data_IF_871052297943
#
_entry.id   IF_871052297943
#
_cell.length_a   1.000
_cell.length_b   1.000
_cell.length_c   1.000
_cell.angle_alpha   90.00
_cell.angle_beta   90.00
_cell.angle_gamma   90.00
#
_symmetry.space_group_name_H-M   'P 1'
#
loop_
_entity.id
_entity.type
_entity.pdbx_description
1 polymer ?
#
# COMPACT_ATOMS: atom_id res chain seq x y z
N UNK A 1 -46.70 25.25 -11.68
CA UNK A 1 -46.13 25.91 -13.33
C UNK A 1 -45.02 24.90 -13.84
N UNK A 2 -44.67 24.13 -14.44
CA UNK A 2 -44.98 23.56 -16.07
C UNK A 2 -44.00 24.18 -16.65
N UNK A 3 -42.98 23.61 -16.81
CA UNK A 3 -42.32 22.85 -18.16
C UNK A 3 -41.35 23.89 -18.75
N UNK A 4 -40.15 24.24 -19.78
CA UNK A 4 -40.27 23.02 -20.78
C UNK A 4 -38.52 22.94 -20.98
N UNK A 5 -37.89 21.84 -21.10
CA UNK A 5 -38.14 20.91 -22.47
C UNK A 5 -37.49 21.60 -23.47
N UNK A 6 -36.13 21.80 -24.04
CA UNK A 6 -35.63 21.88 -25.40
C UNK A 6 -34.29 20.68 -25.22
N UNK A 7 -34.23 19.81 -26.21
CA UNK A 7 -33.30 18.75 -26.75
C UNK A 7 -32.59 19.42 -28.12
N UNK A 8 -31.54 19.22 -28.42
CA UNK A 8 -31.06 19.17 -29.71
C UNK A 8 -29.31 19.11 -29.62
N UNK A 9 -28.99 17.61 -29.51
CA UNK A 9 -28.62 17.06 -30.93
C UNK A 9 -26.90 18.03 -31.79
N UNK A 10 -26.33 16.99 -31.81
CA UNK A 10 -24.82 17.25 -32.16
C UNK A 10 -24.72 17.66 -33.57
N UNK A 11 -23.82 18.28 -33.28
CA UNK A 11 -23.15 18.83 -34.39
C UNK A 11 -21.49 19.25 -34.12
N UNK A 12 -20.95 17.72 -34.66
CA UNK A 12 -19.48 17.75 -34.70
C UNK A 12 -18.62 18.20 -36.21
N UNK A 13 -18.43 19.60 -36.25
CA UNK A 13 -17.78 19.90 -37.29
C UNK A 13 -17.79 21.69 -37.25
N UNK A 14 -16.31 21.99 -37.53
CA UNK A 14 -15.87 23.42 -37.50
C UNK A 14 -15.27 23.76 -35.97
N UNK A 15 -13.62 23.40 -36.13
CA UNK A 15 -12.44 23.64 -35.66
C UNK A 15 -11.61 23.35 -37.25
N UNK A 16 -11.10 24.25 -37.47
CA UNK A 16 -9.82 24.28 -38.29
C UNK A 16 -9.39 26.06 -38.21
N UNK A 17 -8.08 26.17 -38.29
CA UNK A 17 -7.82 27.50 -38.07
C UNK A 17 -7.66 28.20 -37.42
N UNK A 18 -6.09 28.52 -36.46
CA UNK A 18 -5.09 29.38 -37.23
C UNK A 18 -3.59 28.82 -36.73
N UNK A 19 -2.84 28.30 -37.56
CA UNK A 19 -1.19 28.57 -38.18
C UNK A 19 -0.49 27.75 -37.06
N UNK A 20 0.60 26.56 -37.47
CA UNK A 20 1.67 26.81 -38.35
C UNK A 20 2.82 26.68 -37.85
N UNK A 21 3.97 26.62 -38.96
CA UNK A 21 4.09 24.92 -39.93
C UNK A 21 5.18 23.73 -39.45
N UNK A 22 4.88 23.09 -40.44
CA UNK A 22 5.97 22.12 -40.83
C UNK A 22 7.20 21.95 -40.29
N UNK A 23 7.84 20.79 -39.83
CA UNK A 23 9.62 21.02 -39.75
C UNK A 23 9.66 19.67 -40.23
N UNK A 24 10.08 19.67 -41.10
CA UNK A 24 10.55 18.66 -42.18
C UNK A 24 11.86 17.79 -40.94
N UNK A 25 11.93 16.38 -41.34
CA UNK A 25 12.92 15.72 -40.93
C UNK A 25 14.12 16.06 -41.75
N UNK A 26 14.49 16.37 -41.81
CA UNK A 26 16.68 16.27 -42.50
C UNK A 26 17.62 16.30 -41.56
N UNK A 27 18.85 15.60 -41.95
CA UNK A 27 19.50 14.98 -41.02
C UNK A 27 20.76 16.53 -41.04
N UNK A 28 21.59 16.63 -39.70
CA UNK A 28 22.82 16.46 -39.24
C UNK A 28 22.84 17.24 -38.30
N UNK A 29 24.26 16.53 -36.96
CA UNK A 29 24.44 17.22 -36.20
C UNK A 29 24.91 18.19 -35.83
N UNK A 30 24.96 18.91 -34.63
CA UNK A 30 26.01 18.75 -33.65
C UNK A 30 25.78 18.00 -31.96
N UNK A 31 26.56 17.25 -31.70
CA UNK A 31 26.02 16.09 -30.84
C UNK A 31 26.37 17.16 -29.62
N UNK A 32 25.49 17.80 -28.79
CA UNK A 32 26.11 18.28 -27.19
C UNK A 32 26.75 17.77 -26.53
N UNK A 33 27.68 17.50 -26.26
CA UNK A 33 28.61 17.18 -25.65
C UNK A 33 28.20 17.35 -24.60
N UNK A 34 27.63 16.56 -23.35
CA UNK A 34 27.04 16.63 -22.11
C UNK A 34 28.98 16.56 -21.51
N UNK A 35 29.25 17.58 -20.63
CA UNK A 35 30.58 17.93 -20.05
C UNK A 35 31.00 17.28 -18.90
N UNK A 36 29.82 16.18 -18.79
CA UNK A 36 29.96 15.69 -17.54
C UNK A 36 29.82 13.74 -17.51
N UNK A 37 29.82 13.39 -19.05
CA UNK A 37 29.67 12.13 -19.59
C UNK A 37 31.35 11.60 -19.78
N UNK A 38 32.68 12.40 -19.68
CA UNK A 38 33.28 11.75 -20.51
C UNK A 38 34.67 11.50 -19.50
N UNK A 39 34.82 10.20 -18.54
CA UNK A 39 35.29 9.59 -17.20
C UNK A 39 35.41 8.52 -17.43
N UNK A 40 34.36 7.55 -18.53
CA UNK A 40 34.38 6.14 -19.04
C UNK A 40 34.73 5.83 -20.38
N UNK A 41 35.35 6.97 -21.17
CA UNK A 41 35.84 6.95 -22.39
C UNK A 41 37.20 5.98 -22.47
N UNK A 42 37.41 4.49 -21.81
CA UNK A 42 38.60 4.10 -22.38
C UNK A 42 39.12 3.83 -23.72
N UNK A 43 39.62 4.78 -24.45
CA UNK A 43 40.34 4.91 -25.79
C UNK A 43 41.97 4.87 -25.24
N UNK A 44 42.19 3.54 -25.97
CA UNK A 44 44.06 3.63 -25.40
C UNK A 44 44.74 4.47 -26.43
N UNK A 45 45.42 4.75 -26.04
CA UNK A 45 46.37 5.95 -26.66
C UNK A 45 47.44 5.16 -27.74
N UNK A 46 47.80 5.99 -28.89
CA UNK A 46 48.22 5.45 -29.63
C UNK A 46 50.11 4.69 -29.31
N UNK A 47 50.61 4.17 -29.84
CA UNK A 47 52.01 3.92 -29.59
C UNK A 47 53.15 4.78 -29.55
N UNK A 48 54.17 5.30 -29.20
CA UNK A 48 55.38 5.75 -29.25
C UNK A 48 56.27 5.05 -29.07
N UNK A 49 56.84 4.86 -30.10
CA UNK A 49 58.49 4.16 -30.53
C UNK A 49 59.44 4.77 -29.88
N UNK A 50 59.87 4.08 -28.63
CA UNK A 50 61.69 4.71 -28.72
C UNK A 50 62.08 3.62 -27.90
N UNK A 51 63.71 3.41 -27.71
CA UNK A 51 64.53 2.33 -27.60
C UNK A 51 64.91 2.13 -25.90
N UNK A 52 65.10 0.78 -25.93
CA UNK A 52 65.77 0.68 -24.61
C UNK A 52 66.20 1.34 -23.42
N UNK A 53 65.82 1.32 -22.34
CA UNK A 53 66.95 0.67 -21.60
C UNK A 53 66.64 0.09 -19.70
N UNK A 54 66.53 -1.47 -19.74
CA UNK A 54 66.21 -1.87 -18.51
C UNK A 54 66.74 -1.25 -17.19
N UNK A 55 65.97 -1.02 -16.20
CA UNK A 55 66.35 -1.06 -14.81
C UNK A 55 65.16 -1.65 -14.09
N UNK A 56 65.60 -2.23 -13.42
CA UNK A 56 64.34 -2.95 -12.54
C UNK A 56 63.87 -2.09 -11.35
N UNK A 57 62.48 -2.24 -11.80
CA UNK A 57 61.48 -2.69 -10.43
C UNK A 57 59.80 -3.13 -10.85
N UNK A 58 59.70 -3.38 -10.68
CA UNK A 58 58.04 -3.62 -11.14
C UNK A 58 57.27 -3.01 -10.12
N UNK A 59 57.17 -1.85 -10.38
CA UNK A 59 56.25 -0.78 -9.52
C UNK A 59 55.01 -0.75 -10.58
N UNK A 60 54.30 -2.54 -10.01
CA UNK A 60 52.89 -2.42 -10.38
C UNK A 60 52.09 -0.91 -9.35
N UNK A 61 51.52 0.00 -10.26
CA UNK A 61 50.85 1.05 -9.36
C UNK A 61 49.73 0.21 -8.54
N UNK A 62 50.10 0.94 -6.79
CA UNK A 62 49.22 -0.44 -6.08
C UNK A 62 47.51 -0.12 -6.59
N UNK A 63 46.81 -1.46 -5.98
CA UNK A 63 45.17 -1.16 -6.30
C UNK A 63 44.62 -0.94 -4.77
N UNK A 64 45.38 -0.47 -3.65
CA UNK A 64 44.60 -0.38 -2.87
C UNK A 64 43.99 0.42 -2.85
N UNK A 65 44.33 2.00 -3.14
CA UNK A 65 43.70 2.94 -3.27
C UNK A 65 42.47 2.85 -3.90
N UNK A 66 42.11 2.11 -5.28
CA UNK A 66 41.45 1.81 -5.81
C UNK A 66 39.92 0.64 -5.62
N UNK A 67 41.18 0.06 -4.61
CA UNK A 67 39.85 -0.76 -3.95
C UNK A 67 39.37 -0.05 -2.80
N UNK A 68 40.16 0.37 -2.34
CA UNK A 68 39.48 1.40 -0.99
C UNK A 68 38.35 2.00 -1.31
N UNK A 69 38.76 2.96 -2.72
CA UNK A 69 37.35 4.09 -3.22
C UNK A 69 36.56 3.26 -3.71
N UNK A 70 36.24 1.72 -3.89
CA UNK A 70 35.53 1.04 -5.08
C UNK A 70 34.52 0.59 -2.91
N UNK A 71 35.43 -0.28 -1.83
CA UNK A 71 35.01 -0.44 -1.18
C UNK A 71 34.26 0.41 -0.37
N UNK A 72 34.45 1.78 -0.18
CA UNK A 72 33.83 2.96 0.12
C UNK A 72 32.83 3.40 -0.29
N UNK A 73 33.25 3.26 -1.68
CA UNK A 73 31.40 3.79 -2.37
C UNK A 73 30.72 2.45 -2.11
N UNK A 74 31.01 1.36 -2.40
CA UNK A 74 29.95 0.29 -2.02
C UNK A 74 29.48 0.19 -1.25
N UNK A 75 30.18 0.33 0.30
CA UNK A 75 29.81 0.27 1.42
C UNK A 75 28.97 1.79 2.05
N UNK A 76 29.26 2.67 1.74
CA UNK A 76 28.32 3.54 1.50
C UNK A 76 27.06 3.72 0.95
N UNK A 77 27.03 3.13 -0.23
CA UNK A 77 25.72 2.74 -0.99
C UNK A 77 24.75 1.59 -0.45
N UNK A 78 25.28 0.98 0.38
CA UNK A 78 25.00 -0.48 1.14
C UNK A 78 24.24 0.08 2.21
N UNK A 79 25.20 0.93 2.90
CA UNK A 79 24.54 1.21 4.53
C UNK A 79 23.27 2.26 4.21
N UNK A 80 23.42 3.19 2.57
CA UNK A 80 22.02 3.95 2.52
C UNK A 80 20.95 2.84 2.08
N UNK A 81 21.20 1.82 1.40
CA UNK A 81 19.95 1.23 1.12
C UNK A 81 19.72 -0.06 2.01
N UNK A 82 20.66 -0.36 3.09
CA UNK A 82 20.33 -1.39 4.32
C UNK A 82 19.38 -0.77 4.85
N UNK A 83 19.84 0.58 5.39
CA UNK A 83 19.12 1.89 6.62
C UNK A 83 17.88 2.16 5.90
N UNK A 84 17.65 1.89 4.61
CA UNK A 84 15.78 2.24 4.34
C UNK A 84 15.09 1.09 4.22
N UNK A 85 15.94 -0.48 4.14
CA UNK A 85 15.01 -0.94 3.68
C UNK A 85 14.80 -1.91 5.38
N UNK A 86 15.48 -1.34 6.44
CA UNK A 86 15.53 -1.82 7.98
C UNK A 86 14.61 -1.02 8.61
N UNK A 87 13.56 0.14 8.60
CA UNK A 87 12.64 0.43 8.74
C UNK A 87 11.35 0.25 8.02
N UNK A 88 11.73 -0.29 6.52
CA UNK A 88 10.53 0.00 6.16
C UNK A 88 9.69 -1.91 5.84
N UNK A 89 10.23 -2.91 6.44
CA UNK A 89 9.75 -4.03 6.93
C UNK A 89 9.63 -4.34 8.03
N UNK A 90 9.51 -3.83 9.19
CA UNK A 90 9.01 -3.48 10.05
C UNK A 90 7.64 -3.48 10.44
N UNK A 91 7.56 -2.07 9.74
CA UNK A 91 6.34 -1.47 9.38
C UNK A 91 5.38 -1.72 8.71
N UNK A 92 5.70 -2.81 7.88
CA UNK A 92 4.96 -3.33 6.74
C UNK A 92 4.54 -4.42 7.72
N UNK A 93 5.03 -5.50 8.22
CA UNK A 93 4.78 -6.88 9.07
C UNK A 93 3.31 -6.64 9.99
N UNK A 94 3.96 -5.27 10.88
CA UNK A 94 2.91 -4.68 11.73
C UNK A 94 1.46 -4.45 11.43
N UNK A 95 1.87 -3.56 9.94
CA UNK A 95 0.89 -3.03 9.70
C UNK A 95 -0.48 -4.37 8.69
N UNK A 96 0.47 -5.04 8.22
CA UNK A 96 -0.06 -5.96 7.32
C UNK A 96 -0.91 -7.56 8.22
N UNK A 97 -0.39 -7.83 9.32
CA UNK A 97 -0.96 -8.21 10.26
C UNK A 97 -2.04 -7.73 10.87
N UNK A 98 -2.26 -6.53 11.50
CA UNK A 98 -3.22 -5.54 11.77
C UNK A 98 -4.33 -5.71 10.97
N UNK A 99 -4.35 -5.34 9.63
CA UNK A 99 -4.76 -4.79 8.45
C UNK A 99 -5.67 -6.32 8.41
N UNK A 100 -4.65 -7.41 8.30
CA UNK A 100 -5.57 -8.91 8.33
C UNK A 100 -6.77 -9.43 9.11
N UNK A 101 -6.03 -9.01 10.32
CA UNK A 101 -7.19 -8.66 11.35
C UNK A 101 -8.13 -7.79 10.86
N UNK A 102 -8.29 -6.50 10.04
CA UNK A 102 -9.50 -6.15 10.52
C UNK A 102 -10.08 -6.38 9.27
N UNK A 103 -9.50 -6.95 8.34
CA UNK A 103 -10.02 -7.44 6.70
C UNK A 103 -10.78 -8.97 7.29
N UNK A 104 -10.54 -9.66 8.40
CA UNK A 104 -10.98 -10.56 8.81
C UNK A 104 -12.30 -10.27 9.34
N UNK A 105 -12.26 -9.20 10.26
CA UNK A 105 -13.87 -8.93 11.12
C UNK A 105 -14.52 -8.22 10.05
N UNK A 106 -14.31 -6.71 9.08
CA UNK A 106 -14.79 -6.43 8.24
C UNK A 106 -15.49 -7.68 7.35
N UNK A 107 -15.11 -8.78 6.73
CA UNK A 107 -15.37 -10.22 5.63
C UNK A 107 -16.40 -10.48 6.38
N UNK A 108 -16.26 -10.93 8.08
CA UNK A 108 -17.27 -11.29 8.50
C UNK A 108 -18.67 -10.70 8.60
N UNK A 109 -18.23 -9.13 8.94
CA UNK A 109 -19.91 -8.43 8.98
C UNK A 109 -20.09 -8.94 7.50
N UNK A 110 -19.91 -8.56 6.25
CA UNK A 110 -20.40 -8.42 5.11
C UNK A 110 -20.93 -9.38 4.83
N UNK A 111 -20.02 -10.72 4.95
CA UNK A 111 -20.55 -11.99 4.75
C UNK A 111 -21.81 -12.69 5.84
N UNK A 112 -21.83 -12.15 6.49
CA UNK A 112 -23.19 -12.82 7.26
C UNK A 112 -24.37 -11.53 6.86
N UNK A 113 -24.12 -10.33 6.26
CA UNK A 113 -25.18 -9.47 6.06
C UNK A 113 -25.61 -9.49 4.67
N UNK A 114 -24.65 -10.66 3.80
CA UNK A 114 -24.95 -11.19 2.22
C UNK A 114 -25.73 -11.94 2.71
N UNK A 115 -25.13 -13.42 3.57
CA UNK A 115 -25.97 -14.60 3.99
C UNK A 115 -27.29 -14.46 3.93
N UNK A 116 -27.44 -13.40 5.06
CA UNK A 116 -28.96 -13.12 5.27
C UNK A 116 -29.59 -12.22 4.35
N UNK A 117 -29.38 -11.87 3.33
CA UNK A 117 -29.82 -11.30 2.15
C UNK A 117 -30.50 -12.21 1.38
N UNK A 118 -29.58 -13.56 1.34
CA UNK A 118 -29.88 -14.58 0.36
C UNK A 118 -31.04 -15.65 1.13
N UNK A 119 -30.53 -15.27 2.53
CA UNK A 119 -31.55 -16.63 3.28
C UNK A 119 -32.89 -15.65 3.44
N UNK A 120 -33.22 -14.58 3.43
CA UNK A 120 -34.98 -13.77 4.23
C UNK A 120 -35.68 -13.50 2.51
N UNK A 121 -37.13 -13.23 2.94
CA UNK A 121 -38.26 -12.62 2.03
C UNK A 121 -37.98 -11.76 1.13
N UNK A 122 -38.55 -12.33 0.25
CA UNK A 122 -38.79 -10.87 -0.90
C UNK A 122 -38.89 -9.75 -0.32
N UNK A 123 -40.01 -9.75 0.47
CA UNK A 123 -40.40 -8.14 1.59
C UNK A 123 -39.17 -7.47 1.99
N UNK A 124 -38.21 -8.52 2.65
CA UNK A 124 -37.23 -7.53 3.45
C UNK A 124 -35.84 -7.49 2.82
N UNK A 125 -35.79 -8.09 1.67
CA UNK A 125 -34.94 -8.24 1.00
C UNK A 125 -34.34 -6.31 0.27
N UNK A 126 -35.16 -5.46 0.13
CA UNK A 126 -35.38 -4.41 -0.30
C UNK A 126 -34.66 -3.65 1.19
N UNK A 127 -34.27 -3.99 2.36
CA UNK A 127 -33.89 -3.39 3.85
C UNK A 127 -33.09 -3.61 3.21
N UNK A 128 -32.69 -5.03 3.37
CA UNK A 128 -31.41 -5.82 3.56
C UNK A 128 -30.22 -5.21 2.74
N UNK A 129 -30.74 -5.40 1.67
CA UNK A 129 -29.98 -4.68 0.54
C UNK A 129 -29.33 -3.01 0.84
N UNK A 130 -30.12 -2.41 1.31
CA UNK A 130 -29.84 -0.89 1.62
C UNK A 130 -28.65 -0.84 2.76
N UNK A 131 -29.08 -2.02 3.72
CA UNK A 131 -28.17 -2.22 5.03
C UNK A 131 -26.59 -2.36 4.69
N UNK A 132 -26.59 -3.42 3.59
CA UNK A 132 -25.18 -4.14 2.79
C UNK A 132 -24.73 -3.12 1.98
N UNK A 133 -25.50 -2.30 1.13
CA UNK A 133 -25.00 -1.33 0.90
C UNK A 133 -24.40 -0.04 1.81
N UNK A 134 -24.79 0.41 2.66
CA UNK A 134 -24.66 1.32 3.89
C UNK A 134 -23.35 0.21 4.47
N UNK A 135 -23.07 -1.08 5.22
CA UNK A 135 -22.24 -1.68 5.85
C UNK A 135 -21.01 -1.55 4.81
N UNK A 136 -21.15 -1.58 3.35
CA UNK A 136 -19.64 -1.71 2.38
C UNK A 136 -19.36 -0.13 2.02
N UNK A 137 -20.31 0.86 2.24
CA UNK A 137 -19.83 2.36 2.51
C UNK A 137 -18.74 2.58 3.78
N UNK A 138 -19.63 2.07 4.75
CA UNK A 138 -18.73 2.41 5.96
C UNK A 138 -17.79 1.51 6.10
N UNK A 139 -17.64 0.52 5.88
CA UNK A 139 -16.41 -0.44 6.32
C UNK A 139 -15.51 -0.44 4.89
N UNK A 140 -15.61 0.49 4.54
CA UNK A 140 -13.98 0.67 2.95
C UNK A 140 -13.30 1.24 3.93
N UNK A 141 -11.88 0.72 3.11
CA UNK A 141 -10.66 1.07 3.79
C UNK A 141 -10.47 2.33 4.02
N UNK A 142 -10.95 3.26 3.47
CA UNK A 142 -10.60 5.18 2.92
C UNK A 142 -11.53 5.49 4.47
N UNK A 143 -12.27 4.59 4.90
CA UNK A 143 -13.27 5.04 5.98
C UNK A 143 -12.75 4.43 7.78
N UNK A 144 -11.90 3.24 7.08
CA UNK A 144 -11.47 2.58 7.94
C UNK A 144 -10.30 3.25 8.88
N UNK A 145 -9.47 3.64 8.00
CA UNK A 145 -8.37 4.39 7.39
C UNK A 145 -8.51 5.69 8.18
N UNK A 146 -9.36 6.19 8.00
CA UNK A 146 -9.52 7.40 8.53
C UNK A 146 -8.68 8.18 9.16
N UNK A 147 -8.57 9.63 8.91
CA UNK A 147 -7.70 10.32 9.52
C UNK A 147 -8.20 11.04 10.69
N UNK A 148 -8.31 10.08 11.93
CA UNK A 148 -8.99 10.58 13.29
C UNK A 148 -9.55 9.21 14.36
N UNK A 149 -9.13 8.39 13.45
CA UNK A 149 -9.13 6.59 13.89
C UNK A 149 -7.97 6.76 14.27
N UNK A 150 -7.08 7.16 12.93
CA UNK A 150 -5.65 6.57 13.36
C UNK A 150 -4.99 7.74 13.12
N UNK A 151 -3.72 7.76 14.13
CA UNK A 151 -2.63 8.89 14.15
C UNK A 151 -2.19 9.20 12.78
N UNK A 152 -1.19 10.01 13.17
CA UNK A 152 0.08 10.14 11.83
C UNK A 152 0.89 9.51 11.83
N UNK A 153 1.29 8.68 12.78
CA UNK A 153 2.09 7.89 13.00
C UNK A 153 1.71 6.46 12.89
N UNK A 154 0.80 5.75 12.46
CA UNK A 154 -0.14 4.81 12.12
C UNK A 154 -0.49 4.24 13.53
N UNK A 155 -0.53 4.90 14.52
CA UNK A 155 -0.69 4.76 15.93
C UNK A 155 -2.66 4.83 15.55
N UNK A 156 -3.52 3.72 16.76
CA UNK A 156 -4.53 3.94 16.87
C UNK A 156 -5.07 4.97 17.83
N UNK A 157 -6.17 6.05 17.90
CA UNK A 157 -6.37 7.05 18.23
C UNK A 157 -7.63 7.00 19.55
N UNK A 158 -7.83 5.83 19.35
CA UNK A 158 -9.02 5.23 20.02
C UNK A 158 -8.74 4.38 21.47
N UNK A 159 -9.73 4.76 22.31
CA UNK A 159 -9.27 3.63 23.32
C UNK A 159 -9.28 1.76 23.02
N UNK A 160 -8.53 1.08 23.74
CA UNK A 160 -8.83 -0.63 23.77
C UNK A 160 -8.52 -1.22 25.20
N UNK A 161 -9.40 -1.57 25.50
CA UNK A 161 -9.36 -2.47 26.65
C UNK A 161 -8.22 -3.37 26.49
N UNK A 162 -7.07 -2.92 27.50
CA UNK A 162 -5.53 -3.89 27.71
C UNK A 162 -4.77 -3.16 28.55
N UNK A 163 -3.78 -3.63 28.96
CA UNK A 163 -2.43 -2.89 29.40
C UNK A 163 -1.99 -2.57 27.86
N UNK A 164 -1.45 -1.59 28.25
CA UNK A 164 -0.21 -0.65 27.22
C UNK A 164 0.63 -1.26 26.54
N UNK A 165 1.18 -2.09 27.42
CA UNK A 165 2.18 -3.07 27.00
C UNK A 165 1.73 -4.75 26.06
N UNK A 166 0.54 -4.87 26.31
CA UNK A 166 -0.21 -6.56 25.82
C UNK A 166 -1.24 -6.43 25.12
N UNK A 167 -1.50 -4.99 24.34
CA UNK A 167 -2.79 -5.34 23.46
C UNK A 167 -2.54 -5.73 22.42
N UNK A 168 -3.26 -6.75 22.25
CA UNK A 168 -3.80 -7.52 20.96
C UNK A 168 -4.07 -6.80 19.96
N UNK A 169 -3.68 -7.31 18.52
CA UNK A 169 -4.29 -6.67 17.40
C UNK A 169 -5.87 -6.93 16.79
N UNK A 170 -6.24 -8.11 17.80
CA UNK A 170 -7.33 -8.47 18.11
C UNK A 170 -8.01 -7.61 18.76
N UNK A 171 -7.83 -6.99 19.75
CA UNK A 171 -8.54 -6.84 20.59
C UNK A 171 -8.83 -4.92 20.01
N UNK A 172 -7.27 -4.31 19.25
CA UNK A 172 -7.52 -3.40 18.62
C UNK A 172 -8.69 -3.07 17.67
N UNK A 173 -8.69 -4.26 16.69
CA UNK A 173 -9.29 -4.23 15.55
C UNK A 173 -11.11 -4.54 16.16
N UNK A 174 -11.56 -5.35 17.80
CA UNK A 174 -12.98 -5.35 17.94
C UNK A 174 -13.03 -4.04 19.01
N UNK A 175 -12.03 -3.47 19.27
CA UNK A 175 -12.60 -1.67 19.82
C UNK A 175 -12.94 -0.86 18.95
N UNK A 176 -12.06 -0.96 17.45
CA UNK A 176 -12.21 -0.12 16.41
C UNK A 176 -14.32 0.18 16.24
N UNK A 177 -14.44 1.66 16.22
CA UNK A 177 -15.61 1.93 16.33
C UNK A 177 -17.00 1.61 15.33
N UNK A 178 -16.36 1.48 14.21
CA UNK A 178 -16.95 1.56 13.08
C UNK A 178 -17.49 -0.08 12.94
N UNK A 179 -16.42 -0.97 13.65
CA UNK A 179 -16.66 -2.32 13.71
C UNK A 179 -17.59 -2.64 14.70
N UNK A 180 -17.10 -2.08 16.19
CA UNK A 180 -18.08 -1.81 17.14
C UNK A 180 -19.64 -1.76 16.78
N UNK A 181 -19.79 -0.90 15.80
CA UNK A 181 -21.34 -0.54 15.39
C UNK A 181 -21.80 -1.19 14.43
N UNK A 182 -21.01 -2.17 14.06
CA UNK A 182 -21.35 -2.65 12.64
C UNK A 182 -21.76 -4.10 13.15
N UNK A 183 -21.37 -4.67 14.16
CA UNK A 183 -20.66 -5.95 14.98
C UNK A 183 -22.29 -6.39 16.02
N UNK A 184 -22.80 -4.66 16.15
CA UNK A 184 -23.81 -4.51 16.73
C UNK A 184 -25.37 -4.86 16.29
N UNK A 185 -25.29 -4.20 15.17
CA UNK A 185 -26.29 -4.49 14.03
C UNK A 185 -26.24 -5.77 13.48
N UNK A 186 -25.56 -6.54 13.35
CA UNK A 186 -25.03 -7.82 12.73
C UNK A 186 -25.91 -9.03 13.78
N UNK A 187 -25.45 -8.79 15.32
CA UNK A 187 -26.25 -9.07 16.33
C UNK A 187 -27.75 -9.08 16.20
N UNK A 188 -27.73 -7.69 16.34
CA UNK A 188 -29.43 -7.53 16.01
C UNK A 188 -29.93 -8.20 15.10
N UNK A 189 -29.80 -8.23 13.71
CA UNK A 189 -30.35 -8.56 12.45
C UNK A 189 -30.17 -10.05 12.80
N UNK A 190 -29.37 -11.00 13.34
CA UNK A 190 -28.87 -12.35 13.60
C UNK A 190 -30.36 -12.53 14.46
N UNK A 191 -30.33 -11.98 15.76
CA UNK A 191 -31.31 -12.49 16.74
C UNK A 191 -32.82 -12.35 16.04
N UNK A 192 -32.63 -11.23 15.68
CA UNK A 192 -34.46 -11.34 14.54
C UNK A 192 -34.44 -12.38 14.02
N UNK A 193 -33.70 -12.89 13.21
CA UNK A 193 -34.13 -14.25 11.98
C UNK A 193 -33.86 -15.68 13.20
N UNK A 194 -33.53 -15.32 14.37
CA UNK A 194 -33.45 -16.64 15.28
C UNK A 194 -31.97 -17.17 14.51
N UNK A 195 -31.02 -16.76 13.84
CA UNK A 195 -29.79 -17.49 14.00
C UNK A 195 -28.89 -17.75 14.77
N UNK A 196 -28.16 -18.13 14.90
CA UNK A 196 -26.98 -18.60 16.64
C UNK A 196 -25.85 -17.55 15.61
N UNK A 197 -24.90 -17.03 15.83
CA UNK A 197 -23.75 -16.20 15.98
C UNK A 197 -22.74 -17.63 15.90
N UNK A 198 -22.85 -18.76 16.65
CA UNK A 198 -22.15 -19.38 17.00
C UNK A 198 -21.88 -20.07 15.29
N UNK A 199 -23.03 -20.26 14.30
CA UNK A 199 -22.61 -21.09 13.57
C UNK A 199 -22.29 -20.38 12.28
N UNK A 200 -21.48 -18.95 12.51
CA UNK A 200 -20.72 -18.09 11.39
C UNK A 200 -19.58 -17.62 11.98
N UNK A 201 -19.32 -18.22 13.03
CA UNK A 201 -18.30 -17.97 14.07
C UNK A 201 -17.02 -19.29 13.87
N UNK A 202 -16.16 -19.47 13.39
CA UNK A 202 -15.39 -20.31 13.07
C UNK A 202 -14.50 -20.55 14.10
N UNK A 203 -13.69 -22.01 14.59
CA UNK A 203 -12.96 -22.11 15.95
C UNK A 203 -11.91 -21.26 15.79
N UNK A 204 -11.60 -20.81 15.15
CA UNK A 204 -10.05 -19.50 15.33
C UNK A 204 -10.52 -18.84 16.17
N UNK A 205 -11.85 -17.76 16.31
CA UNK A 205 -12.12 -16.38 16.53
C UNK A 205 -11.48 -16.43 18.45
N UNK A 206 -11.97 -17.81 19.15
CA UNK A 206 -11.78 -17.79 20.54
C UNK A 206 -10.35 -17.95 20.83
N UNK A 207 -9.49 -18.70 19.79
CA UNK A 207 -8.49 -18.91 20.22
C UNK A 207 -7.04 -18.16 20.72
N UNK A 208 -7.56 -16.75 20.20
CA UNK A 208 -6.74 -15.05 20.90
C UNK A 208 -7.44 -14.92 22.07
N UNK A 209 -8.65 -15.56 22.55
CA UNK A 209 -9.20 -14.84 23.95
C UNK A 209 -8.64 -16.11 24.86
N UNK A 210 -8.73 -17.67 24.55
CA UNK A 210 -8.40 -18.34 25.07
C UNK A 210 -6.80 -19.29 26.06
N UNK A 211 -6.18 -18.18 24.93
CA UNK A 211 -4.76 -18.40 25.40
C UNK A 211 -4.37 -17.29 26.70
N UNK A 212 -4.72 -16.42 26.37
CA UNK A 212 -4.20 -14.92 27.55
C UNK A 212 -5.56 -15.50 28.67
N UNK A 213 -6.03 -16.46 28.89
CA UNK A 213 -6.66 -17.03 30.23
C UNK A 213 -6.06 -18.58 30.49
N UNK A 214 -5.10 -18.54 29.80
CA UNK A 214 -4.54 -20.27 29.94
C UNK A 214 -2.84 -19.72 30.78
N UNK A 215 -2.35 -18.93 30.77
CA UNK A 215 -0.66 -18.31 31.50
C UNK A 215 -0.88 -18.07 32.65
N UNK A 216 -2.10 -18.10 34.17
CA UNK A 216 -2.52 -18.18 35.79
C UNK A 216 -2.46 -19.32 35.51
N UNK A 217 -1.88 -20.68 35.78
CA UNK A 217 -1.75 -21.53 36.31
C UNK A 217 -0.46 -22.55 36.37
#
# INVERSE_FOLDING_TARGET
>A
MLRETTTDELDMSTLESVGGPDILIENNAPRSTDPLHDVFSDSPPASPSRAATATLQSQEPSDIPRLRTTHTTAGYRDGIAASKTQSLQPGFDEGYSLGAVLGLRVGYIIGVLEALYFAISAAEKQRMSTLLKQARVELSVEKMFARGVWGEDGVWAYEVAGKEEEVTFAEVADAHPLLRKWKSRVKEELGRFGVDEGRFRGEEWERGRLDSERMDE
#
